data_IF_805420201473
#
_entry.id   IF_805420201473
#
_cell.length_a   1.000
_cell.length_b   1.000
_cell.length_c   1.000
_cell.angle_alpha   90.00
_cell.angle_beta   90.00
_cell.angle_gamma   90.00
#
_symmetry.space_group_name_H-M   'P 1'
#
loop_
_entity.id
_entity.type
_entity.pdbx_description
1 polymer ?
#
# COMPACT_ATOMS: atom_id res chain seq x y z
N UNK A 1 -16.56 18.40 4.00
CA UNK A 1 -16.27 19.09 3.29
C UNK A 1 -17.88 20.00 2.89
N UNK A 2 -17.39 21.33 2.35
CA UNK A 2 -18.89 21.57 1.66
C UNK A 2 -19.30 21.69 0.20
N UNK A 3 -20.10 21.42 -0.43
CA UNK A 3 -20.26 21.64 -2.11
C UNK A 3 -19.66 23.02 -2.52
N UNK A 4 -19.82 24.03 -1.99
CA UNK A 4 -19.82 25.44 -1.94
C UNK A 4 -18.54 25.59 -1.84
N UNK A 5 -17.10 25.05 -1.36
CA UNK A 5 -16.16 25.16 -1.22
C UNK A 5 -15.38 24.99 -2.70
N UNK A 6 -16.06 24.03 -3.55
CA UNK A 6 -15.84 24.08 -5.26
C UNK A 6 -16.76 24.58 -5.87
N UNK A 7 -16.21 24.85 -6.95
CA UNK A 7 -16.81 25.72 -8.77
C UNK A 7 -16.82 24.44 -8.83
N UNK A 8 -19.12 24.32 -9.68
CA UNK A 8 -19.18 23.70 -9.93
C UNK A 8 -19.52 23.54 -11.77
N UNK A 9 -20.03 22.79 -12.30
CA UNK A 9 -19.94 22.84 -13.98
C UNK A 9 -21.42 23.56 -14.18
N UNK A 10 -21.43 24.00 -14.77
CA UNK A 10 -20.09 24.69 -16.12
C UNK A 10 -19.68 25.56 -16.08
N UNK A 11 -19.44 26.77 -14.51
CA UNK A 11 -18.22 27.58 -14.51
C UNK A 11 -16.95 26.99 -14.67
N UNK A 12 -17.00 25.95 -13.43
CA UNK A 12 -15.66 25.25 -13.78
C UNK A 12 -15.53 23.95 -14.10
N UNK A 13 -14.62 23.06 -14.99
CA UNK A 13 -14.52 21.80 -15.25
C UNK A 13 -14.06 20.94 -13.81
N UNK A 14 -14.80 19.51 -13.79
CA UNK A 14 -14.56 18.87 -12.18
C UNK A 14 -14.49 17.53 -12.95
N UNK A 15 -13.82 16.71 -12.81
CA UNK A 15 -13.21 15.44 -13.32
C UNK A 15 -12.81 14.71 -12.29
N UNK A 16 -13.12 13.02 -12.16
CA UNK A 16 -12.21 12.11 -11.18
C UNK A 16 -12.67 10.82 -11.93
N UNK A 17 -11.28 10.54 -12.62
CA UNK A 17 -10.75 9.69 -13.58
C UNK A 17 -9.51 8.67 -13.39
N UNK A 18 -9.50 7.31 -13.98
CA UNK A 18 -8.54 6.89 -13.86
C UNK A 18 -7.05 7.25 -14.69
N UNK A 19 -6.05 8.07 -14.15
CA UNK A 19 -5.09 8.25 -14.89
C UNK A 19 -4.03 7.58 -15.35
N UNK A 20 -3.43 6.36 -14.75
CA UNK A 20 -2.93 5.50 -14.96
C UNK A 20 -2.28 4.49 -14.08
N UNK A 21 -1.87 3.04 -14.49
CA UNK A 21 -1.62 2.17 -14.09
C UNK A 21 -0.18 2.07 -13.77
N UNK A 22 0.13 2.19 -12.69
CA UNK A 22 1.45 2.49 -11.82
C UNK A 22 2.43 0.60 -11.63
N UNK A 23 3.11 0.71 -11.64
CA UNK A 23 3.67 -0.54 -10.85
C UNK A 23 3.63 -0.89 -9.76
N UNK A 24 2.92 -0.43 -8.74
CA UNK A 24 2.38 -0.83 -7.54
C UNK A 24 1.21 -0.22 -7.42
N UNK A 25 0.80 0.34 -8.24
CA UNK A 25 -0.69 1.42 -7.46
C UNK A 25 -1.42 1.83 -9.28
N UNK A 26 -2.78 2.25 -8.73
CA UNK A 26 -3.49 2.70 -9.60
C UNK A 26 -3.99 3.91 -9.29
N UNK A 27 -3.40 4.78 -10.03
CA UNK A 27 -3.72 6.29 -10.09
C UNK A 27 -5.01 6.73 -10.33
N UNK A 28 -5.85 7.86 -9.49
CA UNK A 28 -6.71 8.24 -9.87
C UNK A 28 -6.61 10.10 -9.88
N UNK A 29 -6.52 10.32 -10.80
CA UNK A 29 -6.96 12.07 -11.36
C UNK A 29 -7.97 12.68 -10.63
N UNK A 30 -7.92 13.70 -9.76
CA UNK A 30 -9.09 14.46 -9.17
C UNK A 30 -8.64 16.05 -9.32
N UNK A 31 -9.62 16.29 -10.75
CA UNK A 31 -9.43 18.16 -11.39
C UNK A 31 -10.59 18.54 -11.00
N UNK A 32 -10.50 19.61 -10.38
CA UNK A 32 -11.36 20.56 -9.32
C UNK A 32 -10.56 22.19 -9.10
N UNK A 33 -11.61 23.18 -9.18
CA UNK A 33 -11.42 24.54 -8.06
C UNK A 33 -11.58 24.81 -7.47
N UNK A 34 -11.38 25.50 -6.67
CA UNK A 34 -12.29 26.49 -5.28
C UNK A 34 -12.46 27.70 -5.78
N UNK A 35 -13.61 27.82 -5.37
CA UNK A 35 -14.19 29.40 -5.17
C UNK A 35 -13.58 30.39 -4.61
N UNK A 36 -12.20 30.00 -3.53
CA UNK A 36 -11.63 31.37 -3.45
C UNK A 36 -11.01 31.03 -4.09
N UNK A 37 -9.84 32.27 -4.18
CA UNK A 37 -8.50 32.92 -4.75
C UNK A 37 -7.62 33.45 -3.00
N UNK A 38 -7.86 32.90 -2.14
CA UNK A 38 -7.19 32.86 -1.00
C UNK A 38 -6.43 32.37 -0.96
N UNK A 39 -5.14 32.09 -0.64
CA UNK A 39 -4.31 31.00 -0.40
C UNK A 39 -3.97 30.33 0.81
N UNK A 40 -4.46 30.60 1.91
CA UNK A 40 -4.46 29.90 3.25
C UNK A 40 -5.87 29.10 3.50
N UNK A 41 -6.83 29.91 2.57
CA UNK A 41 -7.87 29.36 2.65
C UNK A 41 -7.76 28.10 1.82
N UNK A 42 -7.80 28.09 0.76
CA UNK A 42 -7.38 27.16 -0.37
C UNK A 42 -6.39 26.51 0.08
N UNK A 43 -5.31 26.01 0.83
CA UNK A 43 -4.56 24.96 1.58
C UNK A 43 -5.47 24.37 2.32
N UNK A 44 -6.19 25.20 3.42
CA UNK A 44 -7.03 24.37 4.35
C UNK A 44 -8.38 23.54 3.24
N UNK A 45 -9.09 23.94 2.34
CA UNK A 45 -9.89 22.96 1.56
C UNK A 45 -9.15 22.10 0.87
N UNK A 46 -7.84 22.18 0.27
CA UNK A 46 -7.32 21.16 -0.39
C UNK A 46 -6.57 19.81 0.95
N UNK A 47 -6.18 20.09 2.03
CA UNK A 47 -5.86 19.23 3.32
C UNK A 47 -7.29 18.75 3.26
N UNK A 48 -8.42 19.45 3.84
CA UNK A 48 -9.68 18.49 3.99
C UNK A 48 -10.15 17.63 2.91
N UNK A 49 -10.15 17.84 1.54
CA UNK A 49 -10.06 17.04 0.43
C UNK A 49 -9.52 16.17 0.63
N UNK A 50 -8.08 15.85 0.85
CA UNK A 50 -6.82 14.67 0.91
C UNK A 50 -7.95 14.15 2.13
N UNK A 51 -8.15 15.06 3.26
CA UNK A 51 -8.43 13.45 4.18
C UNK A 51 -9.62 13.12 4.02
N UNK A 52 -10.60 13.14 2.81
CA UNK A 52 -11.98 13.17 2.88
C UNK A 52 -11.55 11.98 1.64
N UNK A 53 -10.97 12.04 0.70
CA UNK A 53 -10.36 11.23 -0.14
C UNK A 53 -9.77 9.74 0.79
N UNK A 54 -9.21 10.18 2.03
CA UNK A 54 -8.43 8.89 2.06
C UNK A 54 -9.69 7.99 3.47
N UNK A 55 -10.39 8.89 3.73
CA UNK A 55 -11.40 7.87 4.76
C UNK A 55 -12.12 7.45 3.48
N UNK A 56 -12.83 8.18 2.19
CA UNK A 56 -13.42 7.11 1.49
C UNK A 56 -13.04 5.88 0.99
N UNK A 57 -11.64 5.93 0.89
CA UNK A 57 -10.66 5.10 0.50
C UNK A 57 -10.53 3.68 1.53
N UNK A 58 -10.89 4.29 2.61
CA UNK A 58 -11.01 3.01 3.76
C UNK A 58 -12.15 2.41 3.92
N UNK A 59 -13.18 3.35 3.97
CA UNK A 59 -14.54 3.34 3.78
C UNK A 59 -14.94 2.28 2.68
N UNK A 60 -14.63 2.17 1.85
CA UNK A 60 -13.90 1.15 0.61
C UNK A 60 -14.24 0.22 0.79
N UNK A 61 -12.82 0.08 1.62
CA UNK A 61 -11.97 -1.08 1.73
C UNK A 61 -10.95 -1.58 1.03
N UNK A 62 -10.43 -0.24 0.60
CA UNK A 62 -8.88 0.38 0.22
C UNK A 62 -8.21 0.91 1.01
N UNK A 63 -7.20 0.94 0.65
CA UNK A 63 -5.82 1.55 1.21
C UNK A 63 -4.89 2.21 0.29
N UNK A 64 -3.83 3.50 0.52
CA UNK A 64 -3.07 3.54 -0.41
C UNK A 64 -2.26 2.75 -0.70
N UNK A 65 -1.72 2.87 -2.12
CA UNK A 65 -0.57 2.02 -2.67
C UNK A 65 0.51 2.51 -1.58
N UNK A 66 1.31 1.54 -1.39
CA UNK A 66 2.97 1.80 -1.22
C UNK A 66 3.46 0.73 -2.17
N UNK A 67 5.10 1.54 -2.10
CA UNK A 67 5.80 0.41 -3.14
C UNK A 67 5.85 -0.92 -2.97
N UNK A 68 5.27 -2.23 -3.81
CA UNK A 68 5.24 -3.20 -3.66
C UNK A 68 6.47 -3.87 -4.82
N UNK A 69 6.80 -5.13 -4.22
CA UNK A 69 7.93 -6.02 -4.77
C UNK A 69 7.28 -7.36 -4.32
N UNK A 70 7.31 -8.27 -5.31
CA UNK A 70 7.28 -9.53 -5.82
C UNK A 70 8.50 -10.41 -5.43
N UNK A 71 9.27 -11.39 -4.46
CA UNK A 71 10.65 -11.52 -3.87
C UNK A 71 10.40 -12.98 -4.24
N UNK A 72 11.20 -13.49 -5.41
CA UNK A 72 11.40 -14.62 -5.82
C UNK A 72 12.28 -15.49 -5.18
N UNK A 73 12.01 -16.87 -4.06
CA UNK A 73 13.19 -17.19 -3.02
C UNK A 73 13.83 -18.58 -3.92
N UNK A 74 14.61 -18.88 -3.79
CA UNK A 74 14.92 -19.76 -4.47
C UNK A 74 15.88 -20.96 -3.34
N UNK A 75 16.01 -20.58 -2.10
CA UNK A 75 16.48 -21.39 -0.96
C UNK A 75 15.34 -20.85 0.80
N UNK A 76 14.61 -21.38 1.14
CA UNK A 76 14.01 -20.86 2.09
C UNK A 76 14.98 -21.34 3.59
N UNK A 77 14.87 -21.00 4.26
CA UNK A 77 16.39 -21.52 5.85
C UNK A 77 15.73 -22.71 6.50
N UNK A 78 14.27 -22.70 6.23
CA UNK A 78 14.36 -24.37 6.19
C UNK A 78 14.54 -25.16 5.18
N UNK A 79 15.35 -24.96 4.29
CA UNK A 79 15.82 -25.59 3.24
C UNK A 79 17.29 -26.14 3.56
N UNK A 80 17.96 -25.70 4.40
CA UNK A 80 19.31 -26.00 4.40
C UNK A 80 19.61 -27.36 4.69
N UNK A 81 20.32 -28.11 4.25
CA UNK A 81 20.61 -29.26 4.28
C UNK A 81 20.56 -29.80 5.95
N UNK A 82 20.61 -30.56 6.74
CA UNK A 82 20.36 -31.01 7.93
C UNK A 82 22.00 -31.40 7.93
N UNK A 83 22.65 -31.12 9.02
CA UNK A 83 23.98 -31.54 9.06
C UNK A 83 24.02 -32.99 9.76
N UNK A 84 24.37 -33.76 8.50
CA UNK A 84 24.38 -35.25 9.45
C UNK A 84 25.20 -35.38 10.03
N UNK A 85 24.71 -36.22 11.44
CA UNK A 85 26.20 -36.34 12.62
C UNK A 85 25.79 -37.65 12.76
N UNK A 86 26.38 -38.33 12.12
CA UNK A 86 26.70 -40.04 12.38
C UNK A 86 26.44 -40.62 13.88
N UNK A 87 25.76 -41.59 14.22
CA UNK A 87 25.62 -42.09 15.44
C UNK A 87 26.85 -42.67 15.95
N UNK A 88 27.64 -42.27 16.94
CA UNK A 88 28.69 -43.03 17.88
C UNK A 88 28.39 -44.11 18.28
N UNK A 89 29.20 -45.37 17.75
CA UNK A 89 29.21 -46.56 17.95
C UNK A 89 28.88 -46.97 19.64
N UNK A 90 28.06 -47.25 20.33
CA UNK A 90 28.03 -47.76 21.91
C UNK A 90 29.14 -48.64 22.14
N UNK A 91 30.14 -48.95 22.71
CA UNK A 91 31.06 -50.10 22.97
C UNK A 91 29.84 -51.38 23.13
N UNK A 92 30.24 -52.55 22.44
CA UNK A 92 29.38 -53.50 22.91
C UNK A 92 29.83 -54.11 24.03
N UNK A 93 28.79 -54.33 24.76
CA UNK A 93 29.11 -55.08 26.15
C UNK A 93 29.05 -56.47 25.24
N UNK A 94 30.73 -57.12 25.31
CA UNK A 94 31.23 -58.55 25.39
C UNK A 94 30.40 -59.22 27.04
N UNK A 95 29.72 -60.13 26.32
CA UNK A 95 29.20 -61.05 27.63
C UNK A 95 30.46 -61.98 27.44
N UNK A 96 30.70 -62.30 28.91
CA UNK A 96 31.83 -63.29 28.77
C UNK A 96 31.15 -64.15 29.82
N UNK A 97 30.92 -65.19 29.09
CA UNK A 97 30.16 -66.45 30.21
C UNK A 97 30.51 -66.88 31.63
#
# INVERSE_FOLDING_TARGET
>A
MRTFDFAQPPEAATFVRIHRFNDSSIDIMVYCFTNTTNWGEWLEIKERLAYRIMEIAKEAGSDFAFPSQSVYAEAWPADSPEVFTPPQQEPSEETQD
#
